data_IF_540166387583
#
_entry.id   IF_540166387583
#
_cell.length_a   1.000
_cell.length_b   1.000
_cell.length_c   1.000
_cell.angle_alpha   90.00
_cell.angle_beta   90.00
_cell.angle_gamma   90.00
#
_symmetry.space_group_name_H-M   'P 1'
#
loop_
_entity.id
_entity.type
_entity.pdbx_description
1 polymer ?
#
# COMPACT_ATOMS: atom_id res chain seq x y z
N UNK A 1 -1.61 -9.75 3.65
CA UNK A 1 -3.25 -9.74 3.41
C UNK A 1 -3.36 -9.75 1.82
N UNK A 2 -2.96 -8.71 0.88
CA UNK A 2 -2.69 -8.47 -0.12
C UNK A 2 -2.46 -10.19 -1.19
N UNK A 3 -1.12 -10.69 -0.74
CA UNK A 3 -0.67 -11.54 -1.61
C UNK A 3 -1.48 -12.95 -1.58
N UNK A 4 -1.84 -12.77 -0.02
CA UNK A 4 -2.69 -14.31 0.19
C UNK A 4 -3.74 -13.85 -0.93
N UNK A 5 -4.50 -12.98 -1.05
CA UNK A 5 -6.00 -12.20 -2.00
C UNK A 5 -5.41 -13.05 -3.43
N UNK A 6 -4.18 -12.66 -3.56
CA UNK A 6 -3.59 -12.62 -4.93
C UNK A 6 -3.70 -14.34 -5.16
N UNK A 7 -2.74 -14.59 -4.59
CA UNK A 7 -2.49 -15.86 -4.77
C UNK A 7 -4.22 -16.94 -4.50
N UNK A 8 -5.11 -16.55 -3.86
CA UNK A 8 -6.29 -17.36 -4.34
C UNK A 8 -7.33 -17.05 -5.11
N UNK A 9 -7.19 -16.21 -5.53
CA UNK A 9 -8.01 -15.72 -7.02
C UNK A 9 -7.90 -16.00 -8.44
N UNK A 10 -6.44 -16.62 -7.99
CA UNK A 10 -5.64 -16.85 -9.76
C UNK A 10 -5.35 -18.40 -9.93
N UNK A 11 -6.26 -18.01 -10.88
CA UNK A 11 -7.14 -19.48 -12.04
C UNK A 11 -8.70 -19.31 -11.44
N UNK A 12 -9.36 -18.63 -10.72
CA UNK A 12 -10.56 -18.49 -9.50
C UNK A 12 -11.35 -17.42 -9.68
N UNK A 13 -12.19 -17.46 -10.68
CA UNK A 13 -12.65 -16.34 -11.33
C UNK A 13 -11.32 -15.04 -12.28
N UNK A 14 -10.56 -15.46 -11.95
CA UNK A 14 -9.68 -14.32 -12.96
C UNK A 14 -8.95 -16.21 -13.64
N UNK A 15 -8.19 -14.98 -15.03
CA UNK A 15 -7.19 -15.45 -15.65
C UNK A 15 -6.01 -16.01 -14.95
N UNK A 16 -5.33 -17.57 -14.81
CA UNK A 16 -4.45 -17.55 -13.95
C UNK A 16 -3.24 -16.26 -14.36
N UNK A 17 -2.44 -15.90 -13.28
CA UNK A 17 -1.11 -14.62 -13.56
C UNK A 17 0.02 -15.69 -12.79
N UNK A 18 0.78 -15.17 -13.25
CA UNK A 18 2.50 -15.17 -12.43
C UNK A 18 2.51 -14.12 -11.07
N UNK A 19 2.97 -14.46 -9.99
CA UNK A 19 2.92 -14.03 -8.91
C UNK A 19 4.58 -13.95 -8.97
N UNK A 20 5.44 -13.10 -8.03
CA UNK A 20 6.28 -12.29 -7.35
C UNK A 20 6.22 -11.47 -6.43
N UNK A 21 6.64 -12.01 -5.74
CA UNK A 21 6.94 -10.96 -3.63
C UNK A 21 8.00 -10.04 -4.00
N UNK A 22 8.09 -9.01 -4.03
CA UNK A 22 9.14 -8.04 -3.73
C UNK A 22 8.70 -7.31 -2.74
N UNK A 23 10.25 -7.40 -1.49
CA UNK A 23 10.11 -6.42 -0.62
C UNK A 23 11.24 -5.81 -0.56
N UNK A 24 11.06 -4.19 -0.09
CA UNK A 24 12.71 -3.46 -0.33
C UNK A 24 12.61 -3.29 1.51
N UNK A 25 14.09 -3.81 1.65
CA UNK A 25 14.08 -4.24 2.75
C UNK A 25 14.87 -2.80 3.39
N UNK A 26 15.93 -2.11 4.70
CA UNK A 26 15.90 -1.26 5.14
C UNK A 26 16.10 -0.54 6.72
N UNK A 27 16.70 0.54 7.03
CA UNK A 27 16.50 0.76 8.39
C UNK A 27 15.36 1.01 9.25
N UNK A 28 14.56 1.38 8.14
CA UNK A 28 12.53 2.09 8.41
C UNK A 28 12.60 1.37 9.53
N UNK A 29 12.73 0.28 10.00
CA UNK A 29 11.83 -0.23 11.06
C UNK A 29 12.93 -0.33 12.32
N UNK A 30 12.24 0.25 13.54
CA UNK A 30 12.84 0.18 15.00
C UNK A 30 13.76 -1.00 15.70
N UNK A 31 13.98 -1.75 14.09
CA UNK A 31 14.94 -3.01 14.68
C UNK A 31 13.58 -4.65 14.45
N UNK A 32 12.45 -3.77 13.97
CA UNK A 32 11.20 -4.32 13.69
C UNK A 32 10.99 -4.79 12.44
N UNK A 33 11.82 -4.64 11.28
CA UNK A 33 11.50 -5.18 10.18
C UNK A 33 10.76 -6.56 10.31
N UNK A 34 9.70 -6.35 8.49
CA UNK A 34 9.48 -7.93 8.68
C UNK A 34 10.46 -8.93 8.30
N UNK A 35 10.87 -9.72 9.51
CA UNK A 35 12.19 -10.35 9.22
C UNK A 35 12.04 -11.33 8.19
N UNK A 36 13.19 -11.56 7.36
CA UNK A 36 13.04 -12.02 5.76
C UNK A 36 12.88 -13.18 6.17
N UNK A 37 13.39 -14.22 6.91
CA UNK A 37 12.46 -15.60 7.23
C UNK A 37 11.26 -15.92 7.14
N UNK A 38 10.18 -14.58 7.60
CA UNK A 38 9.18 -14.95 7.81
C UNK A 38 7.90 -14.57 6.37
N UNK A 39 8.99 -13.40 5.73
CA UNK A 39 8.20 -13.51 4.42
C UNK A 39 8.82 -14.61 3.29
N UNK A 40 9.88 -15.54 3.62
CA UNK A 40 9.89 -16.72 3.05
C UNK A 40 9.26 -17.38 3.24
N UNK A 41 9.03 -17.77 4.66
CA UNK A 41 8.34 -19.04 4.66
C UNK A 41 6.39 -18.91 4.25
N UNK A 42 6.16 -17.57 4.36
CA UNK A 42 4.66 -17.28 3.53
C UNK A 42 4.89 -17.57 1.86
N UNK A 43 6.04 -16.88 1.38
CA UNK A 43 6.23 -16.96 -0.37
C UNK A 43 6.61 -18.51 -0.21
N UNK A 44 7.33 -19.50 0.28
CA UNK A 44 7.30 -20.63 0.08
C UNK A 44 6.16 -21.66 0.41
N UNK A 45 5.33 -21.48 1.45
CA UNK A 45 4.24 -21.84 1.18
C UNK A 45 3.20 -21.70 0.26
N UNK A 46 2.80 -20.47 -0.02
CA UNK A 46 2.34 -20.34 -1.58
C UNK A 46 3.05 -20.46 -2.74
N UNK A 47 4.01 -21.07 -2.69
CA UNK A 47 5.46 -21.44 -4.40
C UNK A 47 5.27 -19.90 -5.08
N UNK A 48 5.63 -18.99 -4.77
CA UNK A 48 5.80 -17.63 -4.59
C UNK A 48 7.30 -17.37 -4.94
N UNK A 49 8.04 -16.31 -5.56
CA UNK A 49 9.23 -16.26 -5.49
C UNK A 49 9.42 -14.77 -4.76
N UNK A 50 10.20 -14.70 -4.24
CA UNK A 50 10.31 -13.74 -3.30
C UNK A 50 11.58 -12.88 -3.45
N UNK A 51 11.86 -11.78 -4.14
CA UNK A 51 12.73 -10.77 -4.30
C UNK A 51 13.16 -9.73 -3.45
N UNK A 52 14.20 -9.83 -2.58
CA UNK A 52 14.34 -8.50 -1.55
C UNK A 52 15.31 -7.47 -2.71
N UNK A 53 15.07 -6.11 -1.76
CA UNK A 53 16.19 -5.30 -2.38
C UNK A 53 16.34 -4.08 -1.14
N UNK A 54 17.45 -4.28 -1.28
CA UNK A 54 17.91 -3.03 0.04
C UNK A 54 18.01 -1.85 -0.45
N UNK A 55 17.50 -0.55 0.67
CA UNK A 55 17.34 0.64 0.24
C UNK A 55 18.81 1.30 0.94
N UNK A 56 19.60 2.22 0.27
CA UNK A 56 20.16 3.01 0.52
C UNK A 56 19.97 3.82 1.97
N UNK A 57 18.97 3.87 2.27
CA UNK A 57 18.35 5.28 3.64
C UNK A 57 18.65 4.58 4.97
N UNK A 58 19.43 5.62 5.71
CA UNK A 58 19.81 5.22 7.09
C UNK A 58 19.13 6.16 7.98
N UNK A 59 18.90 5.77 9.04
CA UNK A 59 18.25 6.75 10.21
C UNK A 59 19.00 8.18 10.28
N UNK A 60 19.82 8.56 9.89
CA UNK A 60 20.23 9.67 9.40
C UNK A 60 19.63 10.61 9.11
N UNK A 61 19.55 9.79 7.49
CA UNK A 61 18.81 10.62 6.16
C UNK A 61 17.00 10.48 5.82
N UNK A 62 16.82 9.71 7.03
CA UNK A 62 15.96 9.10 6.75
C UNK A 62 14.49 10.38 6.57
N UNK A 63 14.19 10.32 5.18
CA UNK A 63 12.87 11.43 5.74
C UNK A 63 11.50 10.43 4.49
N UNK A 64 10.34 10.87 5.13
CA UNK A 64 9.28 10.05 4.76
C UNK A 64 9.15 9.91 2.68
N UNK A 65 9.44 11.54 2.70
CA UNK A 65 9.44 11.76 0.55
C UNK A 65 10.18 10.98 -0.20
N UNK A 66 11.61 11.49 0.55
CA UNK A 66 12.84 10.43 0.10
C UNK A 66 12.75 8.97 -0.10
N UNK A 67 12.70 8.73 1.17
CA UNK A 67 12.31 7.20 0.96
C UNK A 67 11.44 6.62 0.50
N UNK A 68 10.00 7.25 0.33
CA UNK A 68 9.25 6.84 -0.32
C UNK A 68 9.17 6.52 -1.60
N UNK A 69 10.20 7.64 -1.94
CA UNK A 69 10.81 7.62 -3.73
C UNK A 69 11.58 6.80 -3.95
N UNK A 70 12.44 6.28 -3.05
CA UNK A 70 13.69 5.22 -3.67
C UNK A 70 12.71 4.16 -3.61
N UNK A 71 12.07 3.68 -2.04
CA UNK A 71 11.56 2.19 -2.01
C UNK A 71 10.76 2.37 -3.36
N UNK A 72 10.30 2.92 -4.17
CA UNK A 72 9.15 2.74 -5.26
C UNK A 72 9.87 2.62 -6.41
N UNK A 73 11.18 2.78 -6.43
CA UNK A 73 12.04 3.05 -7.38
C UNK A 73 13.12 1.23 -7.62
N UNK A 74 13.03 0.99 -6.65
CA UNK A 74 13.26 -0.46 -6.14
C UNK A 74 12.88 -1.51 -6.57
N UNK A 75 11.78 -0.84 -6.28
CA UNK A 75 9.95 -2.11 -6.34
C UNK A 75 10.04 -2.07 -8.34
N UNK A 76 10.01 -0.62 -8.59
CA UNK A 76 9.83 -1.02 -10.24
C UNK A 76 10.73 -1.84 -11.04
N UNK A 77 11.87 -1.67 -10.35
CA UNK A 77 13.21 -1.84 -11.30
C UNK A 77 13.16 -3.65 -11.04
N UNK A 78 12.85 -3.78 -9.39
CA UNK A 78 12.72 -5.47 -9.24
C UNK A 78 11.56 -5.91 -10.30
N UNK A 79 10.17 -5.25 -10.54
CA UNK A 79 9.42 -5.62 -11.11
C UNK A 79 9.99 -5.84 -12.51
N UNK A 80 10.40 -4.63 -13.22
CA UNK A 80 10.89 -4.92 -14.35
C UNK A 80 11.72 -5.92 -14.83
N UNK A 81 13.06 -6.45 -13.70
CA UNK A 81 14.06 -7.48 -13.79
C UNK A 81 13.06 -9.03 -14.27
N UNK A 82 12.03 -8.92 -13.70
CA UNK A 82 11.01 -10.15 -13.80
C UNK A 82 10.18 -10.40 -15.19
N UNK A 83 10.12 -8.86 -15.97
CA UNK A 83 9.51 -9.05 -16.86
C UNK A 83 7.87 -8.94 -16.53
N UNK A 84 7.53 -8.33 -15.46
CA UNK A 84 6.58 -7.67 -14.83
C UNK A 84 5.84 -6.40 -15.30
N UNK A 85 4.63 -6.64 -15.84
CA UNK A 85 3.84 -5.32 -16.69
C UNK A 85 2.96 -4.89 -15.58
N UNK A 86 2.65 -4.99 -14.10
CA UNK A 86 1.42 -4.93 -13.13
C UNK A 86 2.10 -4.86 -11.33
N UNK A 87 1.94 -3.70 -11.17
CA UNK A 87 2.42 -4.11 -9.74
C UNK A 87 1.07 -3.79 -8.76
N UNK A 88 1.12 -4.88 -7.70
CA UNK A 88 0.01 -4.63 -7.01
C UNK A 88 0.16 -3.85 -5.95
N UNK A 89 -0.23 -3.00 -4.97
CA UNK A 89 -0.34 -2.26 -3.76
C UNK A 89 -1.58 -2.63 -2.94
N UNK A 90 -0.96 -2.97 -1.36
CA UNK A 90 -1.51 -3.12 -0.50
C UNK A 90 -2.90 -2.00 -0.06
N UNK A 91 -2.56 -1.30 -0.86
CA UNK A 91 -3.21 0.20 0.05
C UNK A 91 -4.82 0.01 -0.31
N UNK A 92 -5.65 0.27 0.76
CA UNK A 92 -6.59 0.15 1.28
C UNK A 92 -7.89 0.93 1.24
N UNK A 93 -9.29 0.73 1.62
CA UNK A 93 -9.71 2.27 1.31
C UNK A 93 -9.89 3.42 2.20
N UNK A 94 -9.30 2.79 3.62
CA UNK A 94 -9.33 4.31 4.01
C UNK A 94 -8.09 4.90 3.81
N UNK A 95 -6.77 3.92 3.39
CA UNK A 95 -5.56 4.98 2.72
C UNK A 95 -6.12 5.95 1.65
N UNK A 96 -7.08 6.00 1.10
CA UNK A 96 -8.03 6.83 0.03
C UNK A 96 -8.57 7.65 0.21
N UNK A 97 -9.40 7.41 1.85
CA UNK A 97 -10.25 8.74 2.12
C UNK A 97 -8.97 9.41 2.71
N UNK A 98 -7.94 9.01 3.66
CA UNK A 98 -7.01 9.89 4.29
C UNK A 98 -5.95 10.93 2.83
N UNK A 99 -5.99 10.20 1.77
CA UNK A 99 -5.32 10.81 0.68
C UNK A 99 -6.13 12.35 -0.25
N UNK A 100 -7.41 11.67 0.12
CA UNK A 100 -8.49 12.68 -0.06
C UNK A 100 -8.72 13.46 0.83
N UNK A 101 -8.48 12.98 2.22
CA UNK A 101 -8.76 14.58 2.58
C UNK A 101 -7.25 15.11 3.14
N UNK A 102 -6.34 14.64 2.95
CA UNK A 102 -4.98 15.39 3.01
C UNK A 102 -4.75 16.04 1.51
N UNK A 103 -5.32 15.94 0.25
CA UNK A 103 -5.37 16.60 -0.84
C UNK A 103 -6.69 17.72 -0.85
N UNK A 104 -7.76 17.31 0.00
CA UNK A 104 -8.82 18.46 -0.08
C UNK A 104 -8.29 19.54 0.75
N UNK A 105 -7.42 19.06 2.49
CA UNK A 105 -7.33 19.97 3.18
C UNK A 105 -6.03 20.75 3.02
N UNK A 106 -4.83 19.85 2.64
CA UNK A 106 -3.49 21.22 2.12
C UNK A 106 -3.50 21.46 0.70
N UNK A 107 -4.19 21.21 0.23
CA UNK A 107 -4.29 21.62 -1.90
C UNK A 107 -4.92 22.05 -2.23
N UNK A 108 -6.52 22.00 -1.66
CA UNK A 108 -7.65 22.93 -2.09
C UNK A 108 -8.17 22.08 -3.10
N UNK A 109 -7.56 20.23 -2.98
CA UNK A 109 -7.43 19.54 -4.85
C UNK A 109 -8.46 18.60 -4.24
N UNK A 110 -9.36 18.21 -4.72
CA UNK A 110 -10.40 17.03 -5.16
C UNK A 110 -9.61 15.62 -5.56
N UNK A 111 -8.79 15.05 -5.04
CA UNK A 111 -7.72 13.96 -5.54
C UNK A 111 -7.79 12.97 -4.60
N UNK A 112 -7.80 11.81 -5.00
CA UNK A 112 -7.38 10.39 -3.98
C UNK A 112 -6.35 9.42 -4.89
N UNK A 113 -6.72 7.93 -4.17
CA UNK A 113 -6.06 6.80 -4.85
C UNK A 113 -6.82 6.52 -5.99
N UNK A 114 -6.24 6.16 -7.09
CA UNK A 114 -6.90 5.56 -8.06
C UNK A 114 -6.42 3.72 -8.12
N UNK A 115 -7.47 2.86 -8.16
CA UNK A 115 -7.28 1.41 -8.14
C UNK A 115 -6.81 1.06 -9.02
N UNK A 116 -6.32 1.87 -10.26
CA UNK A 116 -5.76 1.32 -11.42
C UNK A 116 -4.66 2.81 -11.91
N UNK A 117 -3.37 2.83 -11.86
CA UNK A 117 -2.61 4.17 -12.72
C UNK A 117 -1.74 3.39 -13.65
N UNK A 118 -1.68 3.78 -14.92
CA UNK A 118 -0.23 3.40 -15.53
C UNK A 118 0.78 4.21 -15.36
N UNK A 119 1.91 3.57 -14.98
CA UNK A 119 3.49 4.23 -15.13
C UNK A 119 4.28 4.20 -16.25
N UNK A 120 3.58 5.18 -16.91
CA UNK A 120 4.53 5.23 -18.51
C UNK A 120 6.04 5.10 -18.62
N UNK A 121 6.35 6.16 -17.53
CA UNK A 121 7.70 6.39 -17.70
C UNK A 121 8.15 4.93 -16.87
N UNK A 122 7.97 4.13 -16.34
CA UNK A 122 8.24 3.13 -15.84
C UNK A 122 7.55 1.75 -16.73
N UNK A 123 7.13 1.94 -17.69
CA UNK A 123 6.26 0.41 -18.47
C UNK A 123 5.84 -0.66 -17.81
N UNK A 124 4.99 -0.17 -16.07
CA UNK A 124 4.27 -0.97 -15.63
C UNK A 124 3.01 -0.12 -15.04
N UNK A 125 1.53 -0.85 -14.38
CA UNK A 125 0.84 -0.44 -14.21
C UNK A 125 0.65 -1.07 -12.71
N UNK A 126 0.37 0.05 -11.71
CA UNK A 126 0.00 0.07 -10.86
C UNK A 126 -1.34 -0.21 -10.15
N UNK A 127 -1.55 -1.46 -9.63
CA UNK A 127 -2.98 -1.84 -9.35
C UNK A 127 -3.16 -1.70 -7.65
N UNK A 128 -4.44 -1.76 -7.10
CA UNK A 128 -4.61 -1.41 -5.90
C UNK A 128 -5.67 -2.71 -5.32
N UNK A 129 -5.82 -3.60 -5.26
CA UNK A 129 -7.13 -4.48 -5.27
C UNK A 129 -7.71 -4.67 -4.10
N UNK A 130 -7.05 -3.91 -2.82
CA UNK A 130 -7.66 -4.13 -1.41
C UNK A 130 -8.30 -2.36 -1.67
N UNK A 131 -8.18 -1.26 -2.37
CA UNK A 131 -9.27 -0.10 -2.57
C UNK A 131 -10.48 -0.24 -2.32
N UNK A 132 -11.93 -1.28 -2.09
CA UNK A 132 -12.71 -1.23 -1.06
C UNK A 132 -12.80 -1.93 0.06
N UNK A 133 -11.80 -2.43 0.55
CA UNK A 133 -11.64 -3.12 1.88
C UNK A 133 -11.25 -2.30 3.01
N UNK A 134 -11.92 -2.42 3.89
CA UNK A 134 -11.77 -1.85 5.15
C UNK A 134 -10.17 -2.04 5.93
N UNK A 135 -9.53 -0.79 6.32
CA UNK A 135 -8.47 -1.62 7.18
C UNK A 135 -8.95 -2.10 8.12
N UNK A 136 -10.18 -2.54 8.98
CA UNK A 136 -10.15 -3.10 9.74
C UNK A 136 -10.62 -4.45 9.73
N UNK A 137 -11.53 -4.66 8.04
CA UNK A 137 -10.89 -6.28 7.62
C UNK A 137 -9.81 -6.55 7.65
N UNK A 138 -8.67 -5.81 6.81
CA UNK A 138 -7.50 -6.52 6.13
C UNK A 138 -6.86 -6.83 7.46
N UNK A 139 -7.18 -6.12 9.09
CA UNK A 139 -6.61 -6.32 10.26
C UNK A 139 -6.89 -7.56 10.93
N UNK A 140 -8.62 -8.16 10.57
CA UNK A 140 -8.65 -9.19 11.13
C UNK A 140 -8.83 -10.29 10.42
N UNK A 141 -8.05 -10.26 8.98
CA UNK A 141 -7.91 -11.59 8.33
C UNK A 141 -6.34 -11.62 8.71
N UNK A 142 -5.51 -10.78 8.68
CA UNK A 142 -4.23 -10.69 9.29
C UNK A 142 -4.22 -11.34 10.75
N UNK A 143 -5.21 -11.22 11.61
CA UNK A 143 -5.28 -11.96 12.81
C UNK A 143 -5.88 -13.40 12.75
N UNK A 144 -6.90 -13.65 11.92
CA UNK A 144 -7.07 -14.75 11.55
C UNK A 144 -6.29 -15.96 11.17
N UNK A 145 -5.37 -15.39 10.47
CA UNK A 145 -4.37 -16.05 9.45
C UNK A 145 -3.09 -15.90 10.09
N UNK A 146 -3.19 -15.52 11.42
CA UNK A 146 -1.54 -15.48 12.66
C UNK A 146 -0.16 -14.83 11.95
N UNK A 147 -0.68 -13.63 11.31
CA UNK A 147 0.18 -12.95 10.33
C UNK A 147 0.06 -11.38 11.14
N UNK A 148 -0.92 -11.07 11.80
CA UNK A 148 -1.33 -9.69 12.64
C UNK A 148 0.38 -9.89 13.47
N UNK A 149 1.05 -8.53 12.99
CA UNK A 149 1.93 -8.69 14.11
C UNK A 149 1.93 -6.92 14.51
N UNK A 150 2.57 -6.69 16.10
CA UNK A 150 2.81 -5.10 16.36
C UNK A 150 3.39 -4.79 15.42
N UNK A 151 2.90 -3.90 14.28
CA UNK A 151 4.10 -3.36 13.29
C UNK A 151 4.92 -2.13 14.06
N UNK A 152 5.68 -2.11 13.99
CA UNK A 152 6.55 -1.41 14.56
C UNK A 152 6.61 0.05 13.77
N UNK A 153 6.14 0.97 14.22
CA UNK A 153 5.44 2.68 13.54
C UNK A 153 7.00 2.66 12.70
N UNK A 154 6.69 3.36 11.69
CA UNK A 154 7.87 4.00 11.23
C UNK A 154 8.43 5.36 11.86
N UNK A 155 9.64 5.36 12.18
CA UNK A 155 10.09 6.39 13.36
C UNK A 155 9.52 7.79 13.08
N UNK A 156 9.80 8.33 11.75
CA UNK A 156 9.41 9.41 10.91
C UNK A 156 8.24 9.67 10.64
N UNK A 157 7.39 8.14 10.76
CA UNK A 157 5.73 8.47 10.14
C UNK A 157 5.24 8.95 11.46
N UNK A 158 5.64 8.68 12.89
CA UNK A 158 4.94 9.40 14.02
C UNK A 158 3.65 10.54 14.17
N UNK A 159 4.40 11.31 13.43
CA UNK A 159 4.26 12.41 13.39
C UNK A 159 3.72 13.27 12.28
N UNK A 160 3.31 12.11 11.28
CA UNK A 160 3.35 12.06 9.89
C UNK A 160 1.30 12.92 9.72
N UNK A 161 1.78 13.68 8.50
CA UNK A 161 0.18 14.73 8.07
C UNK A 161 -0.82 13.12 7.97
N UNK A 162 -0.80 12.26 7.50
CA UNK A 162 -1.58 11.12 7.40
C UNK A 162 -1.94 10.97 8.81
N UNK A 163 -1.21 10.40 9.91
CA UNK A 163 -1.85 10.23 11.50
C UNK A 163 -2.72 11.54 11.73
N UNK A 164 -2.36 12.48 11.65
CA UNK A 164 -3.13 13.06 11.84
C UNK A 164 -4.93 13.52 11.54
N UNK A 165 -4.37 13.47 9.84
CA UNK A 165 -5.89 13.14 9.08
C UNK A 165 -6.81 12.39 9.33
N UNK A 166 -6.12 11.36 10.00
CA UNK A 166 -6.69 9.67 10.16
C UNK A 166 -7.84 9.90 11.68
N UNK A 167 -6.63 10.71 12.23
CA UNK A 167 -7.49 10.84 13.63
C UNK A 167 -8.49 12.21 13.91
N UNK A 168 -8.70 12.87 12.79
CA UNK A 168 -9.69 13.62 12.52
C UNK A 168 -10.37 12.87 11.73
N UNK A 169 -10.17 12.14 10.84
CA UNK A 169 -11.58 11.11 10.38
C UNK A 169 -12.35 10.17 11.39
N UNK A 170 -11.50 10.02 12.50
CA UNK A 170 -11.75 9.18 13.84
C UNK A 170 -12.97 9.94 14.17
N UNK A 171 -13.11 10.88 14.74
CA UNK A 171 -13.50 12.17 15.14
C UNK A 171 -15.02 12.22 14.36
N UNK A 172 -14.16 12.34 12.97
CA UNK A 172 -15.51 12.62 12.00
C UNK A 172 -17.08 11.42 12.35
N UNK A 173 -15.98 9.97 12.54
CA UNK A 173 -16.84 8.83 12.55
C UNK A 173 -18.02 9.15 13.73
N UNK A 174 -17.50 9.34 14.71
CA UNK A 174 -18.09 9.14 16.06
C UNK A 174 -19.55 9.79 15.43
N UNK A 175 -19.87 11.21 14.47
CA UNK A 175 -20.48 11.84 14.07
C UNK A 175 -21.49 11.35 12.96
N UNK A 176 -20.98 10.62 11.88
CA UNK A 176 -20.87 10.36 10.78
C UNK A 176 -20.48 9.23 10.52
N UNK A 177 -21.02 7.68 10.69
CA UNK A 177 -20.26 6.52 10.92
C UNK A 177 -20.04 5.68 10.19
N UNK A 178 -20.56 5.97 8.47
CA UNK A 178 -19.90 5.78 7.21
C UNK A 178 -18.61 7.15 6.45
N UNK A 179 -18.34 7.88 7.34
CA UNK A 179 -17.62 9.00 6.57
C UNK A 179 -16.21 8.43 5.92
N UNK A 180 -15.55 7.46 6.67
CA UNK A 180 -14.38 6.64 5.55
C UNK A 180 -15.32 6.11 4.33
N UNK A 181 -15.92 5.30 4.26
CA UNK A 181 -16.84 4.86 3.13
C UNK A 181 -17.24 5.49 2.16
N UNK A 182 -17.94 6.86 2.48
CA UNK A 182 -18.10 7.62 1.88
C UNK A 182 -17.12 8.42 1.05
N UNK A 183 -16.45 9.51 2.12
CA UNK A 183 -15.06 9.80 1.52
C UNK A 183 -14.42 8.95 0.23
N UNK A 184 -14.07 7.44 0.86
CA UNK A 184 -13.39 7.02 -0.72
C UNK A 184 -13.90 6.74 -1.78
N UNK A 185 -15.72 6.64 -1.38
CA UNK A 185 -16.71 6.60 -2.58
C UNK A 185 -16.60 8.22 -3.11
N UNK A 186 -16.47 8.81 -3.11
CA UNK A 186 -16.81 10.07 -3.67
C UNK A 186 -15.39 10.39 -4.30
N UNK A 187 -14.01 9.63 -4.07
CA UNK A 187 -12.66 9.69 -4.46
C UNK A 187 -12.71 9.15 -5.54
N UNK A 188 -13.35 7.87 -5.58
CA UNK A 188 -13.40 6.83 -6.70
C UNK A 188 -14.46 7.50 -7.81
N UNK A 189 -15.65 8.00 -7.21
CA UNK A 189 -16.66 8.68 -8.38
C UNK A 189 -15.97 9.57 -9.10
N UNK A 190 -15.60 11.03 -8.23
CA UNK A 190 -15.11 12.16 -8.63
C UNK A 190 -14.09 12.50 -8.50
N UNK A 191 -12.97 11.95 -7.51
CA UNK A 191 -11.56 11.94 -7.73
C UNK A 191 -10.81 12.25 -8.68
N UNK A 192 -10.49 13.29 -9.20
CA UNK A 192 -10.04 14.26 -10.03
C UNK A 192 -9.21 12.69 -11.68
N UNK A 193 -9.32 13.05 -12.74
CA UNK A 193 -8.96 12.83 -13.84
C UNK A 193 -7.29 13.52 -13.44
N UNK A 194 -6.64 13.79 -12.90
CA UNK A 194 -5.63 14.78 -12.45
C UNK A 194 -4.49 13.19 -11.73
N UNK A 195 -5.20 12.34 -11.04
CA UNK A 195 -4.62 10.66 -10.94
C UNK A 195 -4.15 9.81 -12.24
N UNK A 196 -4.75 10.16 -13.60
CA UNK A 196 -4.67 9.53 -14.57
C UNK A 196 -3.84 10.35 -15.41
N UNK A 197 -3.22 11.21 -14.95
CA UNK A 197 -2.37 11.96 -15.76
C UNK A 197 -0.68 12.32 -15.35
N UNK A 198 0.06 11.03 -15.05
CA UNK A 198 1.13 11.39 -14.60
C UNK A 198 2.22 12.05 -14.18
#
# INVERSE_FOLDING_TARGET
TLLYMLAAISGRGFPPFKLTAIHVDGEYTCGAGIGKGFLQGICETLNIPLIIRSSTKTLENLECYTCSRERRSLLFEAAKSVGATTVAFGHHRDDNAQTLMMNLLQKGEFAGMLPKVPMVHYGVTIIRPLMYVSEKDVVEFARQNHFMRITCQCPVGQNSKRKQIDRLIDEMEEVYPNVRANLSSASLNYGSDKALKP
#
